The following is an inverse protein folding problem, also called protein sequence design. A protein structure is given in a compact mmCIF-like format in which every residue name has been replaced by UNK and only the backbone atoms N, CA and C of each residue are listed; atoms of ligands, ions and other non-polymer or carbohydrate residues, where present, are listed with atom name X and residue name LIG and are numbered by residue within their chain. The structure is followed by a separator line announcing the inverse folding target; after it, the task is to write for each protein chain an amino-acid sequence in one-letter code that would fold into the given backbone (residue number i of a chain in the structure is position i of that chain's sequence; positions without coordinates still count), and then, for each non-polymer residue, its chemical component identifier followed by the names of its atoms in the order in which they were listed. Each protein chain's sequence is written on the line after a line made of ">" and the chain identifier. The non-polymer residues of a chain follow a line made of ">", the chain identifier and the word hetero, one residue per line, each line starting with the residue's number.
data_IF_752110516245
#
_entry.id   IF_752110516245
#
_cell.length_a   1.000
_cell.length_b   1.000
_cell.length_c   1.000
_cell.angle_alpha   90.00
_cell.angle_beta   90.00
_cell.angle_gamma   90.00
#
_symmetry.space_group_name_H-M   'P 1'
#
loop_
_entity.id
_entity.type
_entity.pdbx_description
1 polymer ?
#
# COMPACT_ATOMS: atom_id res chain seq x y z
N UNK A 1 25.05 2.81 -36.43
CA UNK A 1 23.89 2.19 -36.57
C UNK A 1 24.04 1.02 -35.48
N UNK A 2 24.59 0.24 -36.23
CA UNK A 2 24.37 -1.25 -36.16
C UNK A 2 25.30 -1.33 -34.77
N UNK A 3 26.30 -0.73 -34.50
CA UNK A 3 27.28 -1.06 -33.46
C UNK A 3 26.39 -0.41 -31.68
N UNK A 4 26.02 0.57 -32.13
CA UNK A 4 24.81 1.05 -31.11
C UNK A 4 23.96 0.37 -30.52
N UNK A 5 23.26 -0.66 -31.59
CA UNK A 5 22.12 -1.63 -31.38
C UNK A 5 22.53 -2.80 -30.51
N UNK A 6 23.62 -3.36 -30.87
CA UNK A 6 24.79 -4.23 -30.61
C UNK A 6 25.17 -4.35 -28.99
N UNK A 7 25.16 -3.04 -28.91
CA UNK A 7 25.99 -2.45 -27.40
C UNK A 7 24.88 -2.59 -26.74
N UNK A 8 23.89 -2.06 -27.08
CA UNK A 8 22.39 -1.45 -25.75
C UNK A 8 22.06 -3.08 -25.81
N UNK A 9 21.83 -4.02 -26.99
CA UNK A 9 21.13 -5.43 -26.86
C UNK A 9 22.18 -6.05 -25.82
N UNK A 10 23.51 -6.17 -25.95
CA UNK A 10 24.18 -6.64 -24.98
C UNK A 10 24.26 -6.42 -23.23
N UNK A 11 24.26 -4.98 -23.36
CA UNK A 11 24.45 -4.84 -21.82
C UNK A 11 22.73 -4.72 -21.39
N UNK A 12 21.68 -4.52 -22.07
CA UNK A 12 20.92 -4.95 -21.76
C UNK A 12 20.13 -6.52 -21.17
N UNK A 13 20.69 -7.47 -21.76
CA UNK A 13 21.16 -9.16 -21.55
C UNK A 13 21.69 -9.21 -20.42
N UNK A 14 22.89 -8.92 -20.18
CA UNK A 14 23.25 -8.56 -18.48
C UNK A 14 22.69 -8.19 -17.65
N UNK A 15 22.24 -7.14 -17.83
CA UNK A 15 21.11 -6.54 -16.72
C UNK A 15 19.98 -7.66 -15.82
N UNK A 16 19.88 -8.53 -16.97
CA UNK A 16 18.29 -8.94 -16.89
C UNK A 16 19.15 -10.31 -16.21
N UNK A 17 20.43 -11.06 -17.04
CA UNK A 17 20.98 -11.81 -15.80
C UNK A 17 21.20 -11.66 -14.06
N UNK A 18 21.69 -10.78 -13.83
CA UNK A 18 21.93 -9.86 -12.72
C UNK A 18 20.80 -9.69 -11.93
N UNK A 19 19.78 -9.48 -12.41
CA UNK A 19 18.46 -9.15 -11.65
C UNK A 19 17.76 -10.89 -11.07
N UNK A 20 18.26 -11.35 -12.34
CA UNK A 20 17.78 -13.04 -12.22
C UNK A 20 18.09 -13.63 -10.93
N UNK A 21 19.66 -13.39 -10.97
CA UNK A 21 20.08 -13.71 -9.72
C UNK A 21 19.92 -13.41 -8.27
N UNK A 22 19.91 -11.78 -8.42
CA UNK A 22 19.24 -11.26 -7.07
C UNK A 22 17.88 -11.49 -6.59
N UNK A 23 16.75 -12.01 -7.44
CA UNK A 23 15.59 -12.54 -7.29
C UNK A 23 16.04 -13.88 -6.88
N UNK A 24 17.05 -14.91 -6.94
CA UNK A 24 17.15 -15.83 -6.09
C UNK A 24 17.83 -16.05 -4.72
N UNK A 25 18.39 -14.67 -4.95
CA UNK A 25 18.95 -14.56 -3.46
C UNK A 25 17.91 -14.43 -2.67
N UNK A 26 16.68 -13.42 -3.14
CA UNK A 26 15.74 -12.98 -2.33
C UNK A 26 14.74 -14.25 -2.04
N UNK A 27 14.18 -15.21 -2.73
CA UNK A 27 13.61 -15.89 -2.47
C UNK A 27 14.36 -16.77 -1.13
N UNK A 28 15.63 -16.90 -0.88
CA UNK A 28 15.95 -17.61 0.17
C UNK A 28 15.95 -17.10 1.43
N UNK A 29 15.04 -15.65 1.61
CA UNK A 29 15.19 -14.59 2.97
C UNK A 29 13.96 -15.02 4.03
N UNK A 30 14.39 -15.26 5.11
CA UNK A 30 13.58 -15.29 6.10
C UNK A 30 12.34 -14.45 6.32
N UNK A 31 10.86 -14.89 6.56
CA UNK A 31 9.80 -14.04 6.92
C UNK A 31 10.45 -12.56 7.75
N UNK A 32 11.15 -12.48 8.48
CA UNK A 32 11.62 -11.53 9.48
C UNK A 32 12.80 -10.32 8.76
N UNK A 33 13.24 -11.01 8.02
CA UNK A 33 14.57 -10.23 7.52
C UNK A 33 13.84 -9.50 6.05
N UNK A 34 12.41 -10.30 5.43
CA UNK A 34 11.99 -9.89 4.12
C UNK A 34 11.26 -8.34 4.91
N UNK A 35 10.52 -8.32 6.46
CA UNK A 35 9.76 -7.35 6.91
C UNK A 35 10.91 -6.10 7.11
N UNK A 36 11.75 -6.46 7.47
CA UNK A 36 12.97 -5.91 8.25
C UNK A 36 13.97 -4.88 7.41
N UNK A 37 13.79 -5.74 5.59
CA UNK A 37 14.54 -5.01 4.59
C UNK A 37 13.59 -3.85 3.93
N UNK A 38 12.54 -4.25 4.29
CA UNK A 38 11.65 -3.40 3.74
C UNK A 38 11.35 -1.97 4.49
N UNK A 39 11.53 -2.14 5.71
CA UNK A 39 11.43 -0.74 6.64
C UNK A 39 13.22 -0.21 6.30
N UNK A 40 14.22 -0.93 5.88
CA UNK A 40 15.26 -0.52 5.82
C UNK A 40 15.76 0.43 4.80
N UNK A 41 15.02 -0.25 3.84
CA UNK A 41 15.42 0.15 2.52
C UNK A 41 14.62 0.86 1.58
N UNK A 42 13.87 1.23 2.14
CA UNK A 42 12.82 2.32 1.58
C UNK A 42 12.95 3.62 0.58
N UNK A 43 14.04 4.03 1.42
CA UNK A 43 14.91 5.26 0.72
C UNK A 43 15.55 4.91 -0.22
N UNK A 44 15.74 3.47 -0.79
CA UNK A 44 16.55 3.29 -2.10
C UNK A 44 15.44 2.34 -2.85
N UNK A 45 15.01 3.65 -3.66
CA UNK A 45 14.15 2.88 -5.08
C UNK A 45 14.27 2.38 -5.87
N UNK A 46 16.22 1.71 -6.13
CA UNK A 46 16.61 1.45 -7.34
C UNK A 46 16.52 -0.12 -7.51
N UNK A 47 16.47 -1.22 -5.74
CA UNK A 47 16.32 -2.59 -6.21
C UNK A 47 15.62 -3.32 -6.64
N UNK A 48 15.54 -3.99 -7.00
CA UNK A 48 15.06 -5.07 -7.61
C UNK A 48 13.85 -5.85 -6.09
N UNK A 49 12.57 -6.30 -6.81
CA UNK A 49 11.37 -6.40 -5.04
C UNK A 49 10.88 -7.64 -5.96
N UNK A 50 11.12 -9.18 -5.33
CA UNK A 50 10.15 -9.81 -5.91
C UNK A 50 8.70 -9.82 -4.92
N UNK A 51 7.48 -10.68 -5.57
CA UNK A 51 6.12 -10.57 -5.15
C UNK A 51 5.84 -10.92 -3.44
N UNK A 52 7.06 -11.89 -3.03
CA UNK A 52 7.15 -11.88 -1.65
C UNK A 52 7.59 -10.47 -0.97
N UNK A 53 8.17 -10.35 -1.14
CA UNK A 53 9.32 -9.20 -0.36
C UNK A 53 8.44 -8.08 -0.49
N UNK A 54 7.56 -7.81 -1.35
CA UNK A 54 6.03 -6.76 -1.21
C UNK A 54 4.90 -7.04 -0.85
N UNK A 55 4.47 -8.03 -1.07
CA UNK A 55 3.29 -8.93 -0.40
C UNK A 55 3.41 -9.22 1.07
N UNK A 56 4.49 -9.64 1.61
CA UNK A 56 4.73 -9.79 2.98
C UNK A 56 4.58 -8.66 3.94
N UNK A 57 5.19 -7.72 3.51
CA UNK A 57 5.18 -6.51 4.29
C UNK A 57 3.50 -5.79 4.14
N UNK A 58 3.13 -5.95 3.53
CA UNK A 58 1.83 -5.26 2.83
C UNK A 58 0.62 -6.07 3.48
N UNK A 59 1.15 -7.33 3.25
CA UNK A 59 -0.42 -8.41 3.90
C UNK A 59 -0.21 -8.06 5.57
N UNK A 60 1.26 -8.30 5.94
CA UNK A 60 1.97 -7.95 7.63
C UNK A 60 0.86 -6.33 8.15
N UNK A 61 1.24 -4.91 7.20
CA UNK A 61 0.48 -4.01 7.92
C UNK A 61 -1.06 -4.15 7.87
N UNK A 62 -1.68 -4.61 6.57
CA UNK A 62 -2.94 -4.79 6.51
C UNK A 62 -4.03 -5.79 6.97
N UNK A 63 -2.85 -6.96 7.82
CA UNK A 63 -3.20 -8.04 9.62
C UNK A 63 -3.34 -7.05 10.79
N UNK A 64 -2.40 -5.75 10.84
CA UNK A 64 -2.12 -4.64 11.88
C UNK A 64 -3.59 -4.25 11.84
N UNK A 65 -3.57 -3.62 11.24
CA UNK A 65 -4.84 -2.67 10.60
C UNK A 65 -6.34 -3.40 10.93
N UNK A 66 -6.41 -4.74 11.07
CA UNK A 66 -7.73 -5.19 11.26
C UNK A 66 -7.64 -5.38 12.85
N UNK A 67 -6.05 -5.28 13.67
CA UNK A 67 -6.48 -5.21 14.87
C UNK A 67 -7.06 -3.91 15.33
N UNK A 68 -6.24 -3.01 14.85
CA UNK A 68 -6.46 -1.25 15.07
C UNK A 68 -7.79 -1.04 14.79
N UNK A 69 -8.54 -1.92 13.73
CA UNK A 69 -10.18 -1.24 13.74
C UNK A 69 -10.95 -2.29 14.88
N UNK A 70 -10.54 -3.03 15.18
CA UNK A 70 -11.07 -3.70 16.18
C UNK A 70 -10.65 -2.89 17.44
N UNK A 71 -9.70 -2.69 18.11
CA UNK A 71 -9.66 -2.02 18.83
C UNK A 71 -10.58 -0.46 18.72
N UNK A 72 -10.56 0.18 17.77
CA UNK A 72 -11.21 1.04 17.62
C UNK A 72 -12.76 0.99 17.96
N UNK A 73 -13.46 -0.06 17.64
CA UNK A 73 -14.80 -0.57 17.91
C UNK A 73 -15.03 -0.53 19.36
N UNK A 74 -14.11 -1.40 20.21
CA UNK A 74 -14.05 -1.58 21.68
C UNK A 74 -14.30 -0.23 22.30
N UNK A 75 -13.42 0.91 21.59
CA UNK A 75 -13.23 2.16 22.69
C UNK A 75 -14.94 2.81 21.96
N UNK A 76 -15.36 2.71 21.04
CA UNK A 76 -16.84 3.44 20.55
C UNK A 76 -17.50 2.79 21.05
N UNK A 77 -17.82 1.40 21.50
CA UNK A 77 -18.85 0.86 22.46
C UNK A 77 -18.91 0.72 23.50
N UNK A 78 -17.59 1.14 24.07
CA UNK A 78 -17.79 1.23 25.82
C UNK A 78 -18.03 2.23 26.41
N UNK A 79 -17.71 3.79 25.09
CA UNK A 79 -18.05 5.01 25.23
C UNK A 79 -19.37 5.68 25.27
N UNK A 80 -20.48 4.57 25.19
CA UNK A 80 -21.66 5.14 24.67
C UNK A 80 -22.29 5.51 25.71
N UNK A 81 -22.49 6.93 26.04
CA UNK A 81 -23.13 7.53 27.09
C UNK A 81 -24.40 6.54 27.49
N UNK A 82 -24.92 6.08 28.52
CA UNK A 82 -26.12 5.80 28.85
C UNK A 82 -27.06 6.82 28.99
N UNK A 83 -28.06 7.04 28.09
CA UNK A 83 -29.23 8.08 28.21
C UNK A 83 -30.24 7.45 29.66
N UNK A 84 -30.14 7.18 30.82
CA UNK A 84 -30.97 7.20 31.78
C UNK A 84 -31.96 8.22 31.11
N UNK A 85 -33.25 8.35 30.52
CA UNK A 85 -34.43 8.78 31.01
C UNK A 85 -35.06 8.83 32.27
N UNK A 86 -35.11 9.92 33.21
CA UNK A 86 -35.99 9.63 34.16
C UNK A 86 -36.81 10.30 34.06
N UNK A 87 -38.17 9.93 33.95
CA UNK A 87 -39.33 10.34 34.34
C UNK A 87 -39.14 11.86 35.33
N UNK A 88 -39.39 12.45 34.51
CA UNK A 88 -39.89 14.22 35.14
C UNK A 88 -38.71 15.18 35.57
N UNK A 89 -37.70 15.16 34.97
CA UNK A 89 -37.05 16.32 35.33
C UNK A 89 -35.84 15.96 33.90
N UNK A 90 -35.81 17.21 32.81
CA UNK A 90 -34.70 16.90 31.70
C UNK A 90 -33.46 17.87 31.82
N UNK A 91 -32.82 16.72 32.85
CA UNK A 91 -31.35 17.25 33.25
C UNK A 91 -30.78 15.96 32.74
N UNK A 92 -30.33 15.99 31.00
CA UNK A 92 -29.42 15.52 30.20
C UNK A 92 -28.13 15.16 31.41
N UNK A 93 -27.98 14.57 32.34
CA UNK A 93 -26.48 14.03 32.76
C UNK A 93 -25.76 13.13 32.45
N UNK A 94 -24.38 13.93 31.52
CA UNK A 94 -23.48 13.40 30.98
C UNK A 94 -22.77 12.77 31.88
N UNK A 95 -23.06 11.84 32.19
CA UNK A 95 -22.53 10.90 33.72
C UNK A 95 -20.97 10.22 32.43
N UNK A 96 -20.12 11.49 32.89
CA UNK A 96 -18.40 10.73 32.36
C UNK A 96 -18.12 9.21 32.82
N UNK A 97 -18.44 8.33 32.84
CA UNK A 97 -18.04 7.54 33.16
C UNK A 97 -16.54 7.51 33.82
N UNK A 98 -16.05 6.86 34.11
CA UNK A 98 -14.11 6.90 34.84
C UNK A 98 -13.61 6.06 33.99
N UNK A 99 -12.42 6.38 32.98
CA UNK A 99 -12.30 5.45 31.84
C UNK A 99 -11.77 4.10 32.51
N UNK A 100 -12.77 2.70 32.22
CA UNK A 100 -11.88 2.11 32.80
C UNK A 100 -10.49 1.22 32.48
N UNK A 101 -9.86 0.57 32.94
CA UNK A 101 -8.59 0.13 32.81
C UNK A 101 -8.51 -0.58 30.90
N UNK A 102 -9.73 -1.20 30.11
CA UNK A 102 -9.37 -1.46 29.36
C UNK A 102 -9.71 -0.25 28.32
N UNK A 103 -10.60 0.86 28.54
CA UNK A 103 -10.35 1.80 27.52
C UNK A 103 -8.72 2.55 27.57
N UNK A 104 -8.39 2.58 29.04
CA UNK A 104 -7.18 3.21 28.34
C UNK A 104 -5.98 2.17 27.84
N UNK A 105 -5.75 0.92 28.52
CA UNK A 105 -5.18 0.07 27.33
C UNK A 105 -5.57 0.38 25.90
N UNK A 106 -6.68 0.35 25.48
CA UNK A 106 -7.18 0.44 24.23
C UNK A 106 -6.61 1.51 23.72
N UNK A 107 -6.63 2.63 24.45
CA UNK A 107 -5.98 4.01 23.85
C UNK A 107 -5.05 4.41 23.33
N UNK A 108 -4.17 3.26 24.23
CA UNK A 108 -2.85 3.36 24.16
C UNK A 108 -2.03 2.47 22.61
N UNK A 109 -2.96 1.58 22.67
CA UNK A 109 -2.66 0.39 21.59
C UNK A 109 -3.55 1.37 20.38
N UNK A 110 -4.51 2.17 20.31
CA UNK A 110 -4.84 2.87 19.28
C UNK A 110 -4.09 3.66 18.74
N UNK A 111 -3.11 4.41 19.91
CA UNK A 111 -1.96 5.38 19.68
C UNK A 111 -0.49 4.55 18.83
N UNK A 112 -0.26 3.53 19.39
CA UNK A 112 0.86 2.82 19.07
C UNK A 112 0.43 2.18 17.48
N UNK A 113 -1.02 2.49 17.13
CA UNK A 113 -1.28 1.26 15.78
C UNK A 113 -1.50 2.82 14.93
N UNK A 114 -1.55 4.33 15.11
CA UNK A 114 -1.29 5.13 14.58
C UNK A 114 -0.03 5.55 14.28
N UNK A 115 0.78 5.59 15.49
CA UNK A 115 2.44 6.05 15.05
C UNK A 115 2.79 4.85 13.91
N UNK A 116 2.42 3.53 14.12
CA UNK A 116 2.88 2.58 12.83
C UNK A 116 2.63 2.89 11.44
N UNK A 117 1.25 3.06 11.55
CA UNK A 117 0.77 3.48 10.60
C UNK A 117 1.20 4.85 9.75
N UNK A 118 1.59 5.68 10.45
CA UNK A 118 2.20 6.90 10.02
C UNK A 118 3.61 6.48 9.37
N UNK A 119 4.20 5.95 10.34
CA UNK A 119 5.79 5.79 9.98
C UNK A 119 5.97 4.75 8.40
N UNK A 120 4.82 3.60 8.32
CA UNK A 120 4.87 2.87 7.45
C UNK A 120 4.18 3.86 5.92
N UNK A 121 3.81 4.65 6.07
CA UNK A 121 3.43 5.56 4.83
C UNK A 121 4.55 5.34 3.66
N UNK A 122 5.74 5.76 4.15
CA UNK A 122 6.23 6.23 2.87
C UNK A 122 7.17 4.65 2.52
N UNK A 123 7.51 3.95 3.65
CA UNK A 123 7.87 2.57 3.00
C UNK A 123 6.67 1.89 1.73
N UNK A 124 5.53 1.84 2.09
CA UNK A 124 4.92 1.66 1.62
C UNK A 124 4.51 2.40 0.00
N UNK A 125 4.32 3.56 0.08
CA UNK A 125 4.69 4.42 -1.05
C UNK A 125 5.91 3.86 -2.14
N UNK A 126 7.80 3.28 -1.60
CA UNK A 126 8.44 3.11 -2.36
C UNK A 126 8.15 1.74 -2.36
N UNK A 127 7.72 1.01 -1.91
CA UNK A 127 7.01 -0.43 -2.29
C UNK A 127 6.64 -0.78 -3.58
N UNK A 128 5.51 0.16 -3.98
CA UNK A 128 4.45 -0.06 -4.79
C UNK A 128 5.29 1.10 -6.32
N UNK A 129 5.79 1.78 -6.12
CA UNK A 129 6.75 2.19 -7.02
C UNK A 129 7.96 1.51 -7.37
N UNK A 130 8.70 0.45 -6.97
CA UNK A 130 9.43 -0.86 -7.05
C UNK A 130 8.70 -1.62 -7.89
N UNK A 131 7.86 -1.79 -7.68
CA UNK A 131 6.84 -3.56 -8.24
C UNK A 131 6.42 -2.89 -9.21
N UNK A 132 5.63 -1.61 -9.71
CA UNK A 132 5.11 -0.57 -10.81
C UNK A 132 6.40 -0.69 -11.87
N UNK A 133 7.53 -0.10 -11.32
CA UNK A 133 8.86 -0.62 -12.00
C UNK A 133 9.00 -1.98 -12.60
N UNK A 134 9.15 -2.85 -11.44
CA UNK A 134 9.76 -4.21 -11.88
C UNK A 134 8.45 -4.79 -12.58
N UNK A 135 7.30 -4.37 -12.75
CA UNK A 135 5.99 -4.69 -13.22
C UNK A 135 6.40 -5.03 -15.03
N UNK A 136 7.16 -3.22 -15.42
CA UNK A 136 7.54 -2.84 -16.62
C UNK A 136 7.08 -1.77 -16.73
N UNK A 137 6.35 -0.62 -16.19
CA UNK A 137 5.88 0.34 -16.29
C UNK A 137 6.81 1.51 -16.19
N UNK A 138 7.12 2.61 -17.52
CA UNK A 138 8.14 3.97 -17.04
C UNK A 138 7.46 4.87 -16.02
N UNK A 139 8.64 5.62 -15.60
CA UNK A 139 9.03 6.44 -14.76
C UNK A 139 7.60 7.46 -14.66
N UNK A 140 7.18 8.28 -15.88
CA UNK A 140 5.92 8.54 -16.16
C UNK A 140 4.71 7.83 -16.38
N UNK A 141 4.48 6.59 -16.48
CA UNK A 141 3.60 5.98 -16.39
C UNK A 141 2.84 5.56 -15.03
N UNK A 142 4.02 5.70 -14.34
CA UNK A 142 4.01 5.17 -12.75
C UNK A 142 3.60 6.11 -11.95
N UNK A 143 3.93 7.67 -12.65
CA UNK A 143 3.85 8.37 -11.64
C UNK A 143 2.03 8.80 -11.77
N UNK A 144 1.51 8.70 -13.19
CA UNK A 144 0.19 8.94 -13.85
C UNK A 144 -0.71 8.05 -12.74
N UNK A 145 -0.57 6.36 -13.19
CA UNK A 145 -1.01 5.87 -12.05
C UNK A 145 -1.14 6.43 -10.60
N UNK A 146 -0.03 6.59 -9.97
CA UNK A 146 -0.01 6.68 -8.18
C UNK A 146 -1.17 8.08 -8.47
N UNK A 147 -0.66 9.25 -8.88
CA UNK A 147 -1.68 10.00 -8.50
C UNK A 147 -3.23 10.19 -8.75
N UNK A 148 -3.53 9.23 -9.96
CA UNK A 148 -4.81 8.74 -10.28
C UNK A 148 -5.70 8.12 -9.25
N UNK A 149 -4.65 6.87 -8.36
CA UNK A 149 -4.97 6.13 -7.51
C UNK A 149 -5.44 7.02 -6.29
N UNK A 150 -4.91 8.15 -6.64
CA UNK A 150 -4.80 8.57 -4.78
C UNK A 150 -5.80 9.73 -4.87
N UNK A 151 -5.90 10.26 -5.74
CA UNK A 151 -7.25 11.11 -6.27
C UNK A 151 -8.56 10.22 -6.56
N UNK A 152 -8.81 8.95 -6.71
CA UNK A 152 -9.78 8.24 -7.01
C UNK A 152 -10.32 7.79 -5.96
N UNK A 153 -9.07 6.88 -4.88
CA UNK A 153 -9.03 6.47 -3.51
C UNK A 153 -9.60 7.55 -2.41
N UNK A 154 -9.46 8.72 -2.27
CA UNK A 154 -10.09 9.78 -1.22
C UNK A 154 -10.98 10.21 -1.71
N UNK A 155 -11.59 10.36 -3.16
CA UNK A 155 -13.08 10.59 -3.48
C UNK A 155 -13.72 9.98 -3.45
N UNK A 156 -13.46 8.57 -4.15
CA UNK A 156 -14.40 7.23 -3.98
C UNK A 156 -14.55 6.55 -2.34
N UNK A 157 -13.98 6.84 -1.35
CA UNK A 157 -13.92 6.44 -0.02
C UNK A 157 -15.09 7.17 0.75
N UNK A 158 -15.43 8.81 0.04
CA UNK A 158 -16.40 9.52 0.82
C UNK A 158 -17.94 8.92 0.99
N UNK A 159 -18.65 8.91 1.91
CA UNK A 159 -19.77 8.38 2.23
C UNK A 159 -20.85 9.20 1.37
N UNK A 160 -20.44 10.05 0.78
CA UNK A 160 -21.37 11.09 -0.17
C UNK A 160 -21.13 11.26 -0.77
N UNK A 161 -20.39 10.14 -2.11
CA UNK A 161 -19.66 10.04 -3.07
C UNK A 161 -20.60 9.41 -4.26
N UNK A 162 -20.82 10.07 -5.11
CA UNK A 162 -22.09 9.57 -6.05
C UNK A 162 -21.36 7.93 -6.65
N UNK A 163 -22.38 7.05 -7.08
CA UNK A 163 -22.12 5.69 -7.12
C UNK A 163 -21.40 5.53 -8.50
N UNK A 164 -20.79 6.27 -9.45
CA UNK A 164 -20.50 6.60 -10.59
C UNK A 164 -18.82 6.96 -9.94
N UNK A 165 -19.10 7.99 -9.22
CA UNK A 165 -17.44 7.97 -8.42
C UNK A 165 -16.76 7.17 -7.80
N UNK A 166 -17.59 6.08 -7.11
CA UNK A 166 -17.17 5.13 -6.43
C UNK A 166 -16.87 3.86 -7.62
N UNK A 167 -17.64 3.34 -8.17
CA UNK A 167 -17.16 2.64 -9.63
C UNK A 167 -16.15 2.79 -10.31
N UNK A 168 -16.03 4.25 -10.80
CA UNK A 168 -14.32 4.45 -11.49
C UNK A 168 -13.34 4.24 -10.03
N UNK A 169 -13.61 4.54 -9.09
CA UNK A 169 -12.76 3.93 -7.80
C UNK A 169 -11.78 2.83 -7.43
N UNK A 170 -13.42 1.61 -7.69
CA UNK A 170 -12.89 0.51 -7.73
C UNK A 170 -12.40 -0.13 -8.75
N UNK A 171 -12.10 0.18 -10.14
CA UNK A 171 -11.77 0.22 -11.65
C UNK A 171 -10.05 0.48 -11.33
N UNK A 172 -9.90 2.10 -10.55
CA UNK A 172 -8.83 2.33 -10.45
C UNK A 172 -7.76 0.94 -9.76
N UNK A 173 -8.56 0.86 -8.88
CA UNK A 173 -7.98 0.08 -7.66
C UNK A 173 -7.74 -1.24 -8.27
N UNK A 174 -8.77 -1.85 -8.91
CA UNK A 174 -8.58 -2.99 -9.88
C UNK A 174 -7.22 -3.13 -10.92
N UNK A 175 -7.37 -2.03 -11.43
CA UNK A 175 -5.69 -2.03 -12.13
C UNK A 175 -4.51 -1.86 -11.61
N UNK A 176 -4.36 -0.90 -10.37
CA UNK A 176 -3.34 -1.24 -9.81
C UNK A 176 -3.43 -2.38 -8.69
N UNK A 177 -4.24 -3.31 -8.44
CA UNK A 177 -3.58 -4.37 -7.92
C UNK A 177 -3.38 -5.60 -8.92
N UNK A 178 -3.98 -5.76 -9.81
CA UNK A 178 -3.29 -6.24 -11.07
C UNK A 178 -2.26 -6.10 -11.40
N UNK A 179 -1.34 -4.97 -11.34
CA UNK A 179 -0.02 -4.62 -11.86
C UNK A 179 0.62 -4.53 -10.77
N UNK A 180 0.49 -4.70 -9.65
CA UNK A 180 1.31 -4.88 -8.60
C UNK A 180 1.19 -6.96 -8.22
N UNK A 181 0.29 -7.38 -8.99
CA UNK A 181 0.51 -9.10 -8.80
C UNK A 181 1.03 -9.74 -10.09
N UNK A 182 1.37 -8.48 -10.90
CA UNK A 182 2.03 -8.68 -12.19
C UNK A 182 3.33 -9.49 -12.25
N UNK A 183 4.16 -10.22 -12.82
CA UNK A 183 5.73 -10.94 -12.70
C UNK A 183 6.13 -9.98 -13.10
N UNK A 184 7.38 -9.90 -12.54
CA UNK A 184 8.70 -8.84 -13.10
C UNK A 184 9.09 -9.17 -14.35
N UNK A 185 8.78 -7.81 -15.25
CA UNK A 185 9.38 -7.87 -16.76
C UNK A 185 7.79 -8.30 -17.49
N UNK A 186 6.91 -8.55 -17.18
CA UNK A 186 5.47 -8.72 -18.14
C UNK A 186 5.29 -7.83 -19.17
N UNK A 187 5.12 -6.46 -18.94
CA UNK A 187 4.75 -5.55 -19.72
C UNK A 187 5.96 -5.13 -20.62
N UNK A 188 5.59 -5.59 -21.98
CA UNK A 188 7.09 -5.11 -22.46
C UNK A 188 5.61 -4.46 -23.86
N UNK A 189 6.14 -3.13 -25.15
CA UNK A 189 5.68 -2.64 -25.67
C UNK A 189 6.09 -2.68 -27.11
N UNK A 190 5.54 -3.78 -28.24
CA UNK A 190 6.47 -4.20 -29.22
C UNK A 190 5.36 -3.41 -30.35
N UNK A 191 4.87 -2.46 -30.12
CA UNK A 191 4.08 -1.96 -31.62
C UNK A 191 3.07 -0.47 -30.85
N UNK A 192 2.43 0.03 -29.83
CA UNK A 192 1.87 0.79 -30.40
C UNK A 192 2.21 2.05 -29.59
N UNK A 193 2.04 3.11 -30.20
CA UNK A 193 2.85 4.91 -29.60
C UNK A 193 2.61 4.92 -28.20
N UNK A 194 1.39 4.78 -27.97
CA UNK A 194 0.56 5.26 -26.79
C UNK A 194 1.23 4.31 -26.25
N UNK A 195 1.37 2.55 -26.06
CA UNK A 195 1.97 2.04 -25.24
C UNK A 195 3.07 2.08 -24.70
N UNK A 196 4.32 2.87 -25.43
CA UNK A 196 5.76 3.09 -25.28
C UNK A 196 5.29 4.78 -24.84
N UNK A 197 4.68 5.24 -24.26
CA UNK A 197 4.63 6.05 -23.20
C UNK A 197 4.50 5.26 -21.52
N UNK A 198 3.62 4.36 -21.82
CA UNK A 198 3.76 3.66 -20.16
C UNK A 198 4.28 2.68 -19.62
N UNK A 199 4.92 2.17 -20.94
CA UNK A 199 6.10 0.67 -20.34
C UNK A 199 7.09 0.87 -20.83
N UNK A 200 8.28 0.22 -20.50
CA UNK A 200 9.17 0.27 -20.61
C UNK A 200 10.22 -0.31 -21.72
N UNK A 201 11.18 0.29 -22.79
CA UNK A 201 11.49 -0.11 -23.74
C UNK A 201 12.09 -1.25 -23.57
#
# INVERSE_FOLDING_TARGET
>A
MALFFVEHSYKYGMIKKQRKKEIQKMKKKSYFQVIKNFYKNYVNFSDCTTRRDYWLPVLSYYALSLVGIILSLVIFTVNQTEVTVSEGVETVVKQASAPSIINILAIGLLIFWIVISFVSIIPMFSGVVRRYRDAGLNNRGIVWLVILSVIFSTTGASAQSNNFVQFISFLCGLITFIVLLLPSDYLTSKSSSFARYFYRQ
#
